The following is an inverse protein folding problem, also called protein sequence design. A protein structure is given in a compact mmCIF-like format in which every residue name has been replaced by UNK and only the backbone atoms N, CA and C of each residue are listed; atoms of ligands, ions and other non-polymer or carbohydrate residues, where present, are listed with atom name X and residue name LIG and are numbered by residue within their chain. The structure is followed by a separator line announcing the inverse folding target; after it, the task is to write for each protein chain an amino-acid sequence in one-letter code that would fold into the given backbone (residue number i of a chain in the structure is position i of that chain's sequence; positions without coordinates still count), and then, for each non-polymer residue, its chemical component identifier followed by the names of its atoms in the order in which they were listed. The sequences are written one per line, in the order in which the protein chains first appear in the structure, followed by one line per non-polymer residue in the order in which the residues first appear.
data_IF_088714419986
#
_entry.id   IF_088714419986
#
_cell.length_a   1.000
_cell.length_b   1.000
_cell.length_c   1.000
_cell.angle_alpha   90.00
_cell.angle_beta   90.00
_cell.angle_gamma   90.00
#
_symmetry.space_group_name_H-M   'P 1'
#
loop_
_entity.id
_entity.type
_entity.pdbx_description
1 polymer ?
#
# COMPACT_ATOMS: atom_id res chain seq x y z
N UNK A 1 -2.82 -18.01 -14.56
CA UNK A 1 -3.13 -17.21 -13.74
C UNK A 1 -4.84 -15.92 -14.30
N UNK A 2 -5.79 -15.54 -13.46
CA UNK A 2 -6.94 -14.86 -14.00
C UNK A 2 -7.08 -13.96 -14.17
N UNK A 3 -7.87 -13.63 -15.57
CA UNK A 3 -7.82 -12.32 -16.37
C UNK A 3 -8.70 -11.05 -15.48
N UNK A 4 -8.30 -9.93 -15.11
CA UNK A 4 -9.40 -9.23 -14.09
C UNK A 4 -10.03 -8.33 -15.34
N UNK A 5 -11.44 -8.48 -15.51
CA UNK A 5 -12.49 -8.40 -16.51
C UNK A 5 -12.34 -6.55 -16.29
N UNK A 6 -12.25 -5.91 -15.31
CA UNK A 6 -12.12 -4.40 -15.39
C UNK A 6 -10.88 -3.85 -15.60
N UNK A 7 -9.87 -4.69 -15.65
CA UNK A 7 -8.48 -4.31 -16.54
C UNK A 7 -8.43 -5.07 -17.55
N UNK A 8 -8.98 -5.12 -18.37
CA UNK A 8 -9.05 -6.13 -19.50
C UNK A 8 -9.66 -5.10 -20.77
N UNK A 9 -8.44 -4.61 -21.29
CA UNK A 9 -9.09 -3.29 -22.09
C UNK A 9 -9.23 -4.12 -23.54
N UNK A 10 -9.57 -4.08 -24.49
CA UNK A 10 -9.99 -4.56 -25.87
C UNK A 10 -8.84 -4.01 -26.65
N UNK A 11 -8.25 -3.10 -26.62
CA UNK A 11 -7.34 -1.76 -27.31
C UNK A 11 -6.28 -2.16 -26.33
N UNK A 12 -6.17 -2.44 -25.31
CA UNK A 12 -4.71 -2.34 -24.73
C UNK A 12 -3.63 -2.92 -24.90
N UNK A 13 -2.63 -2.44 -25.18
CA UNK A 13 -0.95 -2.71 -25.94
C UNK A 13 -0.23 -2.89 -24.93
N UNK A 14 -0.47 -3.52 -23.55
CA UNK A 14 0.40 -4.44 -22.88
C UNK A 14 -0.35 -4.94 -22.25
N UNK A 15 0.35 -6.21 -21.45
CA UNK A 15 -0.21 -7.36 -20.76
C UNK A 15 0.92 -7.22 -19.14
N UNK A 16 -0.11 -7.31 -18.56
CA UNK A 16 1.32 -7.32 -16.78
C UNK A 16 0.25 -8.50 -16.18
N UNK A 17 1.54 -9.39 -15.74
CA UNK A 17 1.12 -10.07 -15.23
C UNK A 17 1.75 -10.53 -13.69
N UNK A 18 0.71 -10.79 -12.74
CA UNK A 18 1.95 -11.61 -11.69
C UNK A 18 1.27 -12.78 -11.15
N UNK A 19 1.55 -12.61 -9.99
CA UNK A 19 1.54 -14.89 -9.93
C UNK A 19 0.29 -15.14 -10.62
N UNK A 20 -0.65 -14.48 -10.08
CA UNK A 20 -1.91 -15.20 -9.52
C UNK A 20 -2.95 -14.10 -10.55
N UNK A 21 -2.58 -13.24 -11.55
CA UNK A 21 -3.29 -12.64 -12.28
C UNK A 21 -2.88 -11.79 -13.51
N UNK A 22 -3.69 -11.63 -14.60
CA UNK A 22 -3.04 -11.21 -15.62
C UNK A 22 -4.33 -9.63 -16.23
N UNK A 23 -3.53 -8.48 -16.64
CA UNK A 23 -4.21 -7.19 -17.02
C UNK A 23 -3.82 -7.31 -18.29
N UNK A 24 -4.75 -6.46 -19.26
CA UNK A 24 -4.48 -6.40 -20.47
C UNK A 24 -4.66 -4.44 -20.49
N UNK A 25 -3.91 -4.06 -20.33
CA UNK A 25 -3.98 -2.13 -20.02
C UNK A 25 -2.98 -1.34 -21.03
N UNK A 26 -2.82 0.07 -21.29
CA UNK A 26 -1.63 0.68 -22.23
C UNK A 26 -0.72 1.50 -21.63
N UNK A 27 0.18 0.93 -22.38
CA UNK A 27 1.35 1.73 -21.68
C UNK A 27 1.57 3.38 -21.36
N UNK A 28 0.98 3.76 -22.25
CA UNK A 28 0.81 5.59 -22.01
C UNK A 28 0.10 5.82 -20.69
N UNK A 29 -0.68 5.18 -20.27
CA UNK A 29 -1.50 5.38 -18.83
C UNK A 29 -0.56 4.87 -17.76
N UNK A 30 0.03 3.40 -17.96
CA UNK A 30 0.82 3.33 -17.55
C UNK A 30 2.14 4.98 -16.72
N UNK A 31 3.09 4.39 -18.24
CA UNK A 31 3.65 5.71 -18.16
C UNK A 31 3.37 7.54 -17.22
N UNK A 32 2.00 7.79 -17.53
CA UNK A 32 1.13 8.77 -17.41
C UNK A 32 1.58 8.78 -15.55
N UNK A 33 1.05 8.09 -15.01
CA UNK A 33 1.15 7.28 -13.50
C UNK A 33 2.45 6.95 -12.69
N UNK A 34 3.44 6.86 -13.38
CA UNK A 34 4.32 6.39 -12.52
C UNK A 34 6.33 6.40 -14.05
N UNK A 35 6.70 7.23 -13.34
CA UNK A 35 8.17 7.22 -14.06
C UNK A 35 8.86 5.88 -13.98
N UNK A 36 9.05 4.96 -12.96
CA UNK A 36 9.27 3.73 -13.34
C UNK A 36 8.86 3.00 -14.54
N UNK A 37 7.47 3.09 -14.54
CA UNK A 37 6.48 2.40 -15.89
C UNK A 37 6.93 3.38 -16.99
N UNK A 38 7.23 4.64 -17.18
CA UNK A 38 7.92 5.00 -18.72
C UNK A 38 9.51 4.64 -18.64
N UNK A 39 10.32 4.54 -17.60
CA UNK A 39 11.65 4.15 -18.07
C UNK A 39 11.56 2.91 -18.30
N UNK A 40 10.78 1.99 -17.37
CA UNK A 40 10.76 0.49 -17.67
C UNK A 40 10.34 0.11 -19.40
N UNK A 41 9.22 0.67 -19.75
CA UNK A 41 8.72 0.42 -21.16
C UNK A 41 9.35 1.58 -22.33
N UNK A 42 10.27 2.63 -21.77
CA UNK A 42 11.23 2.93 -22.85
C UNK A 42 12.03 2.10 -23.68
N UNK A 43 12.50 1.11 -22.65
CA UNK A 43 13.79 0.26 -23.07
C UNK A 43 13.23 -0.75 -24.55
N UNK A 44 14.34 -0.71 -25.00
CA UNK A 44 14.27 -1.92 -25.87
C UNK A 44 13.78 -3.02 -25.43
N UNK A 45 12.61 -3.81 -25.86
CA UNK A 45 12.11 -5.08 -25.53
C UNK A 45 13.26 -6.08 -26.20
N UNK A 46 13.47 -7.32 -25.63
CA UNK A 46 14.21 -8.35 -26.27
C UNK A 46 13.22 -8.59 -27.66
N UNK A 47 13.46 -8.78 -28.59
CA UNK A 47 12.52 -9.94 -30.11
C UNK A 47 12.01 -10.84 -29.81
N UNK A 48 10.85 -10.59 -29.54
CA UNK A 48 9.40 -11.77 -28.92
C UNK A 48 10.06 -13.34 -29.13
N UNK A 49 10.24 -13.79 -28.02
CA UNK A 49 9.86 -15.30 -27.99
C UNK A 49 10.25 -15.66 -26.26
N UNK A 50 9.15 -15.68 -25.25
CA UNK A 50 8.56 -16.90 -24.77
C UNK A 50 7.25 -16.66 -23.84
N UNK A 51 6.88 -15.44 -23.57
CA UNK A 51 5.83 -15.19 -22.76
C UNK A 51 4.56 -14.49 -23.66
N UNK A 52 4.06 -15.14 -24.57
CA UNK A 52 2.65 -14.28 -25.36
C UNK A 52 1.64 -15.55 -24.82
N UNK A 53 0.48 -14.53 -24.31
CA UNK A 53 -0.74 -15.22 -23.98
C UNK A 53 -1.24 -15.93 -25.06
N UNK A 54 -1.83 -17.28 -25.36
CA UNK A 54 -2.87 -17.77 -25.99
C UNK A 54 -3.89 -16.58 -26.85
N UNK A 55 -3.99 -16.38 -27.71
CA UNK A 55 -4.82 -15.51 -28.59
C UNK A 55 -4.54 -13.72 -28.69
N UNK A 56 -3.32 -13.85 -27.85
CA UNK A 56 -2.10 -12.30 -28.32
C UNK A 56 -1.18 -12.70 -28.67
N UNK A 57 -0.87 -12.92 -29.60
CA UNK A 57 0.85 -13.31 -29.94
C UNK A 57 1.84 -11.62 -30.11
N UNK A 58 0.75 -10.83 -30.21
CA UNK A 58 1.60 -9.17 -31.01
C UNK A 58 1.85 -8.44 -29.52
N UNK A 59 1.29 -8.84 -28.69
CA UNK A 59 1.45 -7.87 -27.40
C UNK A 59 2.07 -8.59 -26.05
N UNK A 60 3.03 -7.54 -25.65
CA UNK A 60 3.82 -8.17 -24.21
C UNK A 60 3.51 -8.29 -23.26
N UNK A 61 4.09 -8.91 -22.70
CA UNK A 61 4.00 -9.63 -21.62
C UNK A 61 4.98 -8.98 -20.48
N UNK A 62 4.37 -8.26 -19.20
CA UNK A 62 5.57 -7.87 -18.48
C UNK A 62 5.38 -8.74 -17.07
N UNK A 63 5.89 -9.77 -16.45
CA UNK A 63 6.07 -10.21 -15.34
C UNK A 63 6.38 -9.29 -14.01
N UNK A 64 5.48 -9.11 -13.40
CA UNK A 64 5.51 -8.71 -11.93
C UNK A 64 5.31 -9.57 -10.94
N UNK A 65 6.42 -9.73 -9.92
CA UNK A 65 6.34 -9.68 -8.36
C UNK A 65 5.60 -9.33 -7.33
N UNK A 66 5.14 -8.53 -7.89
CA UNK A 66 3.88 -7.80 -7.37
C UNK A 66 2.83 -8.33 -6.43
N UNK A 67 2.15 -8.18 -5.34
CA UNK A 67 1.36 -8.58 -4.49
C UNK A 67 -0.11 -8.43 -5.75
N UNK A 68 -1.02 -9.65 -5.96
CA UNK A 68 -2.01 -9.14 -6.86
C UNK A 68 -3.14 -8.38 -6.55
N UNK A 69 -3.43 -8.46 -5.17
CA UNK A 69 -4.46 -7.39 -4.78
C UNK A 69 -3.71 -6.12 -4.73
N UNK A 70 -2.86 -5.73 -4.52
CA UNK A 70 -2.52 -4.23 -4.02
C UNK A 70 -2.05 -3.65 -5.98
N UNK A 71 -1.86 -4.56 -6.24
CA UNK A 71 -1.68 -4.24 -7.62
C UNK A 71 -2.80 -3.76 -8.43
N UNK A 72 -3.94 -4.72 -7.97
CA UNK A 72 -4.98 -4.43 -8.91
C UNK A 72 -5.67 -3.48 -8.33
N UNK A 73 -5.80 -3.00 -7.33
CA UNK A 73 -5.88 -1.33 -6.46
C UNK A 73 -5.44 -0.22 -7.26
N UNK A 74 -3.83 -0.40 -7.48
CA UNK A 74 -2.98 0.56 -7.80
C UNK A 74 -3.62 0.97 -9.14
N UNK A 75 -3.28 -0.13 -9.86
CA UNK A 75 -4.03 0.03 -11.13
C UNK A 75 -5.57 0.49 -11.64
N UNK A 76 -6.47 -0.01 -10.65
CA UNK A 76 -7.93 0.94 -10.50
C UNK A 76 -7.38 2.24 -10.48
N UNK A 77 -6.88 2.71 -9.53
CA UNK A 77 -6.31 3.97 -9.33
C UNK A 77 -6.09 4.92 -10.54
N UNK A 78 -4.65 4.06 -11.22
CA UNK A 78 -3.87 4.84 -12.72
C UNK A 78 -5.86 5.37 -13.74
N UNK A 79 -6.13 3.87 -13.54
CA UNK A 79 -7.59 4.33 -14.51
C UNK A 79 -8.82 5.34 -13.91
N UNK A 80 -8.79 5.18 -12.78
CA UNK A 80 -10.14 5.67 -12.28
C UNK A 80 -10.20 6.50 -10.93
N UNK A 81 -8.67 7.41 -10.93
CA UNK A 81 -8.81 8.36 -9.73
C UNK A 81 -9.89 8.61 -8.96
N UNK A 82 -11.31 8.78 -9.10
CA UNK A 82 -12.50 9.51 -8.98
C UNK A 82 -13.77 8.44 -8.49
N UNK A 83 -12.99 7.06 -8.85
CA UNK A 83 -13.91 6.18 -8.44
C UNK A 83 -13.26 5.07 -7.41
N UNK A 84 -12.35 5.56 -6.60
CA UNK A 84 -11.56 5.38 -5.30
C UNK A 84 -12.76 5.81 -4.36
N UNK A 85 -14.31 5.73 -4.19
CA UNK A 85 -14.20 6.22 -2.67
C UNK A 85 -13.20 5.81 -1.50
N UNK A 86 -12.97 7.04 -0.50
CA UNK A 86 -12.28 6.93 0.44
C UNK A 86 -11.72 5.91 0.48
N UNK A 87 -10.10 5.36 0.63
CA UNK A 87 -10.12 3.59 0.76
C UNK A 87 -10.41 3.14 1.97
N UNK A 88 -11.63 2.51 1.82
CA UNK A 88 -12.10 1.49 3.24
C UNK A 88 -11.55 0.77 4.11
N UNK A 89 -10.27 0.14 3.52
CA UNK A 89 -9.98 -0.83 4.32
C UNK A 89 -8.29 -0.64 4.49
N UNK A 90 -8.05 -1.04 5.50
CA UNK A 90 -6.24 -0.84 5.57
C UNK A 90 -5.37 -2.10 4.51
N UNK A 91 -5.97 -2.97 4.03
CA UNK A 91 -5.47 -3.61 3.43
C UNK A 91 -5.06 -3.01 1.33
N UNK A 92 -6.34 -2.35 1.19
CA UNK A 92 -6.09 -1.35 0.41
C UNK A 92 -5.72 -0.27 0.14
N UNK A 93 -5.33 0.99 1.74
CA UNK A 93 -4.26 1.73 1.57
C UNK A 93 -3.05 1.37 1.93
N UNK A 94 -2.98 0.24 2.71
CA UNK A 94 -1.12 -0.70 2.92
C UNK A 94 -0.74 -1.12 1.25
N UNK A 95 -1.88 -1.05 0.34
CA UNK A 95 -1.33 -1.58 -0.99
C UNK A 95 -1.05 -0.60 -1.87
N UNK A 96 -1.95 0.44 -1.77
CA UNK A 96 -1.59 1.70 -2.18
C UNK A 96 -0.35 2.38 -2.02
N UNK A 97 -0.44 2.49 -0.53
CA UNK A 97 0.98 2.89 -0.33
C UNK A 97 2.18 2.35 -0.86
N UNK A 98 2.50 0.52 -0.88
CA UNK A 98 3.21 0.21 -1.46
C UNK A 98 3.92 0.39 -2.74
N UNK A 99 2.26 0.01 -3.54
CA UNK A 99 2.54 0.51 -4.78
C UNK A 99 2.78 1.84 -5.51
N UNK A 100 2.55 2.89 -4.84
CA UNK A 100 2.83 4.19 -5.25
C UNK A 100 4.06 4.14 -4.60
N UNK A 101 4.69 4.48 -3.64
CA UNK A 101 5.94 3.98 -3.52
C UNK A 101 7.12 3.47 -4.19
N UNK A 102 6.71 2.07 -4.58
CA UNK A 102 7.56 1.09 -5.48
C UNK A 102 7.69 1.97 -7.13
N UNK A 103 6.64 2.23 -7.39
CA UNK A 103 5.86 2.94 -9.17
C UNK A 103 6.49 4.35 -8.55
N UNK A 104 6.85 5.06 -7.83
CA UNK A 104 7.08 6.30 -8.04
C UNK A 104 6.06 7.28 -8.41
N UNK A 105 4.86 6.82 -8.25
CA UNK A 105 3.67 7.28 -8.20
C UNK A 105 3.18 8.63 -6.96
N UNK A 106 3.82 10.10 -7.00
CA UNK A 106 3.82 10.68 -6.07
C UNK A 106 2.59 11.34 -6.01
N UNK A 107 1.47 11.34 -6.40
CA UNK A 107 0.52 12.15 -6.41
C UNK A 107 -0.26 11.26 -5.50
N UNK A 108 -0.41 9.72 -6.14
CA UNK A 108 -1.48 8.81 -5.48
C UNK A 108 -0.87 8.58 -3.75
N UNK A 109 0.90 8.56 -4.06
CA UNK A 109 1.64 8.43 -2.79
C UNK A 109 1.27 9.47 -1.68
N UNK A 110 1.28 10.79 -1.76
CA UNK A 110 0.68 11.81 -0.72
C UNK A 110 -0.44 12.41 -0.69
N UNK A 111 -1.37 11.04 -1.59
CA UNK A 111 -2.99 11.36 -1.02
C UNK A 111 -3.11 10.59 0.07
N UNK A 112 -2.49 9.21 -0.30
CA UNK A 112 -2.73 8.26 0.86
C UNK A 112 -1.87 8.66 1.86
N UNK A 113 -0.44 9.14 2.16
CA UNK A 113 -0.14 9.65 3.05
C UNK A 113 -1.23 10.51 4.08
N UNK A 114 -1.49 11.67 3.18
CA UNK A 114 -2.65 12.57 3.76
C UNK A 114 -3.68 12.49 4.30
N UNK A 115 -4.43 10.82 3.95
CA UNK A 115 -5.05 10.49 4.56
C UNK A 115 -5.14 9.67 5.52
N UNK A 116 -3.77 9.01 5.72
CA UNK A 116 -3.62 8.43 6.92
C UNK A 116 -3.11 9.19 7.90
N UNK A 117 -2.30 10.12 7.73
CA UNK A 117 -2.39 11.14 8.66
C UNK A 117 -3.14 11.98 9.42
N UNK A 118 -4.44 11.98 8.57
CA UNK A 118 -5.51 12.88 9.45
C UNK A 118 -6.03 11.71 10.65
N UNK A 119 -5.50 10.40 10.92
CA UNK A 119 -5.65 9.59 11.85
C UNK A 119 -3.99 9.49 12.69
N UNK A 120 -3.27 9.31 11.93
CA UNK A 120 -2.02 9.20 12.48
C UNK A 120 -1.03 10.29 12.35
N UNK A 121 -1.58 11.80 13.13
CA UNK A 121 -0.75 12.87 12.69
C UNK A 121 0.31 13.06 13.23
N UNK A 122 1.47 13.78 12.23
CA UNK A 122 2.54 14.00 13.19
C UNK A 122 2.84 15.37 13.31
N UNK A 123 2.03 16.43 14.32
CA UNK A 123 2.58 17.72 15.40
C UNK A 123 1.98 17.28 16.64
N UNK A 124 2.43 17.28 17.52
CA UNK A 124 1.96 16.97 18.88
C UNK A 124 1.15 17.96 19.07
N UNK A 125 0.31 18.60 18.52
CA UNK A 125 -1.16 19.94 18.62
C UNK A 125 -2.28 19.21 17.83
N UNK A 126 -1.52 18.23 16.86
CA UNK A 126 -2.90 17.53 16.15
C UNK A 126 -3.09 16.08 17.00
N UNK A 127 -1.63 15.62 17.53
CA UNK A 127 -2.19 14.98 17.96
C UNK A 127 -2.70 14.64 19.13
N UNK A 128 -2.99 15.46 20.11
CA UNK A 128 -3.70 15.96 21.31
C UNK A 128 -5.15 16.53 20.87
N UNK A 129 -5.68 16.85 20.17
CA UNK A 129 -6.53 17.25 19.15
C UNK A 129 -7.20 15.60 18.68
N UNK A 130 -6.45 14.45 18.29
CA UNK A 130 -7.16 13.33 18.12
C UNK A 130 -7.17 12.01 19.03
N UNK A 131 -7.03 12.47 20.02
CA UNK A 131 -6.75 11.83 21.44
C UNK A 131 -8.45 12.47 21.91
N UNK A 132 -8.92 13.83 21.13
CA UNK A 132 -10.74 14.08 22.05
C UNK A 132 -11.53 12.46 21.73
N UNK A 133 -12.32 12.49 22.52
CA UNK A 133 -13.11 11.67 22.32
C UNK A 133 -14.18 11.88 21.57
N UNK A 134 -14.50 13.01 20.97
CA UNK A 134 -14.97 13.39 19.80
C UNK A 134 -14.24 13.21 18.30
N UNK A 135 -13.04 13.43 18.58
CA UNK A 135 -12.36 13.54 17.36
C UNK A 135 -11.51 12.14 16.69
N UNK A 136 -11.98 11.10 16.97
CA UNK A 136 -11.29 9.68 16.70
C UNK A 136 -12.47 9.28 15.29
N UNK A 137 -11.14 9.67 14.40
CA UNK A 137 -11.70 9.57 12.95
C UNK A 137 -10.76 7.89 12.53
N UNK A 138 -12.46 7.44 12.16
CA UNK A 138 -12.29 6.06 11.78
C UNK A 138 -12.50 5.54 10.20
N UNK A 139 -10.81 5.83 9.84
CA UNK A 139 -10.57 5.65 8.33
C UNK A 139 -10.42 4.41 8.01
N UNK A 140 -11.02 3.55 8.51
CA UNK A 140 -11.22 1.86 8.01
C UNK A 140 -11.53 1.14 9.72
N UNK A 141 -12.24 0.23 9.36
CA UNK A 141 -13.04 -1.00 10.65
C UNK A 141 -11.31 -1.66 10.93
N UNK A 142 -11.39 -1.04 12.43
CA UNK A 142 -10.51 -1.31 13.57
C UNK A 142 -10.04 -2.86 13.66
N UNK A 143 -8.67 -3.09 13.95
CA UNK A 143 -8.87 -4.20 14.01
C UNK A 143 -7.28 -4.45 14.99
N UNK A 144 -7.27 -5.85 15.76
CA UNK A 144 -5.86 -6.33 16.34
C UNK A 144 -4.60 -5.64 16.10
N UNK A 145 -3.61 -4.82 16.62
CA UNK A 145 -2.45 -4.48 15.93
C UNK A 145 -2.43 -3.74 15.06
N UNK A 146 -3.46 -2.82 14.87
CA UNK A 146 -3.61 -1.63 13.34
C UNK A 146 -2.35 -0.45 14.23
N UNK A 147 -2.08 -0.43 14.90
CA UNK A 147 -1.07 0.76 15.23
C UNK A 147 0.07 0.40 14.74
N UNK A 148 0.64 -1.78 14.93
CA UNK A 148 1.46 -2.09 14.77
C UNK A 148 1.81 -2.26 13.42
N UNK A 149 0.59 -2.55 12.63
CA UNK A 149 0.60 -2.45 10.98
C UNK A 149 0.76 -0.99 10.73
N UNK A 150 0.40 -0.09 11.15
CA UNK A 150 0.47 0.87 10.55
C UNK A 150 1.92 1.47 10.74
N UNK A 151 2.88 0.89 11.88
CA UNK A 151 3.82 1.64 11.97
C UNK A 151 5.04 0.99 10.85
N UNK A 152 4.95 -0.35 10.94
CA UNK A 152 5.55 -1.00 10.37
C UNK A 152 5.43 -1.03 8.36
N UNK A 153 4.19 -0.17 7.83
CA UNK A 153 3.66 -0.06 6.15
C UNK A 153 5.20 1.10 6.63
N UNK A 154 4.93 1.99 7.81
CA UNK A 154 5.19 3.54 7.21
C UNK A 154 7.03 3.19 7.18
N UNK A 155 7.45 2.36 8.08
CA UNK A 155 9.02 2.01 8.07
C UNK A 155 9.20 1.55 6.80
N UNK A 156 8.23 0.37 5.68
CA UNK A 156 8.10 -0.32 4.49
C UNK A 156 8.39 0.58 3.27
N UNK A 157 7.53 2.06 3.32
CA UNK A 157 7.26 2.73 2.32
C UNK A 157 8.07 3.75 2.71
N UNK A 158 8.67 4.20 4.02
CA UNK A 158 9.49 5.26 3.89
C UNK A 158 8.63 6.17 4.48
N UNK A 159 7.37 5.90 5.06
CA UNK A 159 6.31 7.70 5.32
C UNK A 159 6.70 7.97 6.60
N UNK A 160 7.51 8.26 7.07
CA UNK A 160 8.17 8.76 8.53
C UNK A 160 7.58 9.44 9.48
N UNK A 161 6.56 10.42 7.91
CA UNK A 161 5.80 11.09 8.62
C UNK A 161 4.49 10.54 9.89
N UNK A 162 4.32 9.21 9.48
CA UNK A 162 3.40 8.60 10.00
C UNK A 162 3.82 8.43 11.56
N UNK A 163 5.49 8.08 11.96
CA UNK A 163 5.73 7.36 12.97
C UNK A 163 5.54 7.47 14.05
N UNK A 164 5.85 8.76 14.52
CA UNK A 164 6.17 9.11 15.97
C UNK A 164 4.01 8.95 16.79
N UNK A 165 3.01 9.43 15.95
CA UNK A 165 2.03 9.00 16.20
C UNK A 165 1.68 7.54 16.17
N UNK A 166 2.54 6.85 14.81
CA UNK A 166 2.04 5.31 15.18
C UNK A 166 3.01 4.59 16.70
N UNK A 167 4.44 5.23 16.83
CA UNK A 167 5.01 4.21 17.88
C UNK A 167 4.38 4.46 18.78
N UNK A 168 3.69 5.69 19.09
CA UNK A 168 3.26 6.18 20.07
C UNK A 168 1.80 5.59 20.77
N UNK A 169 1.20 5.36 19.69
CA UNK A 169 -0.17 4.59 20.31
C UNK A 169 0.07 3.10 20.26
N UNK A 170 1.40 2.54 19.76
CA UNK A 170 2.02 0.90 19.84
C UNK A 170 2.04 0.76 21.40
N UNK A 171 3.19 1.90 22.08
CA UNK A 171 3.56 1.94 23.26
C UNK A 171 2.81 2.13 23.99
N UNK A 172 1.33 2.39 23.90
CA UNK A 172 -0.11 2.24 25.08
C UNK A 172 -0.59 0.84 24.92
N UNK A 173 0.34 -0.16 24.04
CA UNK A 173 -0.57 -1.71 23.94
C UNK A 173 0.17 -2.29 25.41
N UNK A 174 -0.64 -3.07 25.79
CA UNK A 174 0.36 -4.09 27.02
C UNK A 174 1.76 -4.77 26.27
N UNK A 175 2.54 -5.12 27.28
CA UNK A 175 3.27 -5.60 26.89
C UNK A 175 4.12 -6.88 26.20
N UNK A 176 2.66 -7.29 26.83
CA UNK A 176 2.94 -8.97 25.98
C UNK A 176 2.91 -8.48 24.11
N UNK A 177 1.66 -7.76 23.74
CA UNK A 177 1.54 -7.27 22.94
C UNK A 177 2.08 -6.84 21.85
N UNK A 178 3.40 -5.92 21.98
CA UNK A 178 4.31 -4.90 21.94
C UNK A 178 5.37 -6.18 21.41
N UNK A 179 6.00 -7.27 22.75
CA UNK A 179 6.48 -8.56 22.21
C UNK A 179 6.24 -9.03 21.43
N UNK A 180 5.43 -9.65 21.40
CA UNK A 180 4.99 -11.12 20.55
C UNK A 180 4.16 -10.92 19.48
N UNK A 181 3.62 -9.86 19.40
CA UNK A 181 2.11 -8.73 18.66
C UNK A 181 1.38 -9.20 18.52
N UNK A 182 0.23 -9.06 17.95
CA UNK A 182 -1.16 -9.41 17.94
C UNK A 182 -1.51 -10.10 16.34
N UNK A 183 -2.74 -10.69 16.77
CA UNK A 183 -3.36 -11.99 15.62
C UNK A 183 -4.57 -11.32 15.19
N UNK A 184 -5.12 -10.78 14.74
CA UNK A 184 -6.25 -10.54 14.24
C UNK A 184 -7.18 -11.12 13.76
N UNK A 185 -8.08 -11.17 13.05
CA UNK A 185 -9.94 -11.92 13.06
C UNK A 185 -9.09 -12.76 12.06
N UNK A 186 -8.39 -12.34 10.94
CA UNK A 186 -8.44 -12.84 9.82
C UNK A 186 -6.74 -13.62 10.16
N UNK A 187 -6.48 -13.94 11.09
CA UNK A 187 -5.03 -14.66 11.66
C UNK A 187 -3.66 -14.45 11.48
N UNK A 188 -3.86 -12.84 10.74
CA UNK A 188 -3.17 -12.33 10.37
C UNK A 188 -2.46 -11.76 11.59
N UNK A 189 -0.70 -11.99 12.08
CA UNK A 189 -0.14 -11.34 12.82
C UNK A 189 0.64 -10.27 12.69
N UNK A 190 0.17 -9.08 13.59
CA UNK A 190 1.27 -7.86 13.05
C UNK A 190 1.70 -7.83 14.20
N UNK A 191 2.82 -7.09 14.16
CA UNK A 191 4.74 -7.19 15.49
C UNK A 191 4.76 -6.14 14.33
N UNK A 192 5.54 -4.97 15.61
CA UNK A 192 6.60 -3.97 15.44
C UNK A 192 7.87 -4.70 14.74
N UNK A 193 8.66 -3.69 14.11
CA UNK A 193 10.29 -4.31 14.29
C UNK A 193 11.19 -4.32 15.03
N UNK A 194 11.77 -4.79 15.17
CA UNK A 194 13.12 -5.14 16.96
C UNK A 194 13.48 -3.90 17.87
N UNK A 195 13.32 -3.34 16.32
CA UNK A 195 13.93 -1.71 16.50
C UNK A 195 12.74 -0.48 17.20
N UNK A 196 11.07 -0.82 16.95
CA UNK A 196 10.34 0.14 17.12
C UNK A 196 9.83 -0.86 18.46
N UNK A 197 10.09 -2.05 18.49
CA UNK A 197 9.51 -2.64 20.34
C UNK A 197 10.83 -2.13 21.03
N UNK A 198 11.66 -1.99 21.18
CA UNK A 198 12.73 -0.94 22.12
C UNK A 198 12.18 0.16 22.41
N UNK A 199 11.71 1.11 21.19
CA UNK A 199 11.35 2.30 21.20
C UNK A 199 9.89 2.15 22.35
N UNK A 200 8.90 1.38 21.81
CA UNK A 200 7.65 1.40 22.54
C UNK A 200 7.94 1.08 23.68
N UNK A 201 8.79 0.08 24.21
CA UNK A 201 9.18 -0.14 25.38
C UNK A 201 9.86 0.49 26.05
N UNK A 202 10.77 1.51 26.17
CA UNK A 202 11.71 2.50 26.54
C UNK A 202 10.69 3.41 27.41
N UNK A 203 9.99 3.95 26.28
CA UNK A 203 8.88 4.87 26.75
C UNK A 203 8.01 4.28 27.95
N UNK A 204 7.22 2.95 28.49
CA UNK A 204 6.71 2.74 29.48
C UNK A 204 7.85 2.20 30.50
N UNK A 205 9.28 2.32 30.52
CA UNK A 205 10.35 2.76 31.79
C UNK A 205 9.99 3.96 32.68
N UNK A 206 9.67 4.78 31.59
CA UNK A 206 9.84 6.39 32.37
C UNK A 206 8.10 6.31 32.77
N UNK A 207 7.34 5.98 32.92
CA UNK A 207 6.09 6.09 33.74
C UNK A 207 5.55 5.01 34.14
#
# INVERSE_FOLDING_TARGET
RKRRPKLWFDDGNIILATSLSIFRVHRGMLSMNSPVFADMLSLPQPEVAENTIEGLPDIPVVELSDDDQDFTHFLRFCYNPRCGGTPTTFGMISGLLRMSTKYQNDELRNEVISHLATAYPTTLQRYAEALKPNAQISLFPSFDGQNFAVARLARETEATVLLPAALWRSSCQPRKDILYGTVSRDRKRHQLTPMDQRICLSVKLHF
#
